data_IF_057541060192
#
_entry.id   IF_057541060192
#
_cell.length_a   1.000
_cell.length_b   1.000
_cell.length_c   1.000
_cell.angle_alpha   90.00
_cell.angle_beta   90.00
_cell.angle_gamma   90.00
#
_symmetry.space_group_name_H-M   'P 1'
#
loop_
_entity.id
_entity.type
_entity.pdbx_description
1 polymer ?
#
# COMPACT_ATOMS: atom_id res chain seq x y z
N UNK A 1 -2.27 7.49 9.06
CA UNK A 1 -1.07 7.67 9.69
C UNK A 1 -1.75 6.84 11.15
N UNK A 2 -2.60 7.70 11.44
CA UNK A 2 -3.14 7.42 12.74
C UNK A 2 -3.10 5.37 13.03
N UNK A 3 -4.13 5.10 11.93
CA UNK A 3 -4.50 3.47 11.72
C UNK A 3 -3.08 2.60 11.65
N UNK A 4 -2.22 3.31 11.26
CA UNK A 4 -0.77 2.59 11.05
C UNK A 4 -0.22 2.19 12.46
N UNK A 5 -0.08 3.56 12.96
CA UNK A 5 0.01 3.18 14.41
C UNK A 5 -1.06 2.39 14.87
N UNK A 6 -2.05 2.19 15.41
CA UNK A 6 -2.98 1.36 15.69
C UNK A 6 -2.66 0.01 15.36
N UNK A 7 -2.45 -0.10 14.33
CA UNK A 7 -1.89 -1.96 14.04
C UNK A 7 -0.96 -1.73 14.58
N UNK A 8 0.09 -1.37 14.03
CA UNK A 8 1.65 -1.60 15.15
C UNK A 8 1.77 -2.00 16.04
N UNK A 9 0.66 -1.15 17.46
CA UNK A 9 0.72 -1.20 18.48
C UNK A 9 0.10 -3.00 19.02
N UNK A 10 -0.64 -3.94 17.93
CA UNK A 10 -1.10 -5.16 17.79
C UNK A 10 0.29 -6.07 17.39
N UNK A 11 1.35 -5.39 17.37
CA UNK A 11 2.26 -6.44 16.65
C UNK A 11 2.20 -6.77 15.44
N UNK A 12 1.54 -6.43 14.46
CA UNK A 12 1.24 -6.49 12.94
C UNK A 12 1.90 -5.74 12.16
N UNK A 13 2.74 -5.88 11.30
CA UNK A 13 3.27 -5.06 10.21
C UNK A 13 1.95 -4.56 8.73
N UNK A 14 1.65 -3.33 8.98
CA UNK A 14 0.65 -2.43 7.89
C UNK A 14 1.04 -2.78 6.68
N UNK A 15 0.05 -3.39 5.45
CA UNK A 15 0.66 -2.54 4.06
C UNK A 15 -0.53 -1.74 3.52
N UNK A 16 -0.79 -0.85 3.76
CA UNK A 16 -0.95 0.27 2.77
C UNK A 16 -1.40 -0.05 1.00
N UNK A 17 -2.63 -0.31 0.67
CA UNK A 17 -3.37 -0.40 -0.54
C UNK A 17 -4.02 0.76 -1.02
N UNK A 18 -3.43 1.53 -2.08
CA UNK A 18 -3.81 3.00 -2.65
C UNK A 18 -4.68 2.20 -3.75
N UNK A 19 -5.87 2.51 -3.93
CA UNK A 19 -7.15 2.11 -4.91
C UNK A 19 -6.87 3.41 -5.71
N UNK A 20 -6.46 2.69 -6.80
CA UNK A 20 -6.03 3.92 -7.81
C UNK A 20 -7.87 4.52 -8.74
N UNK A 21 -7.99 5.83 -8.33
CA UNK A 21 -8.91 6.24 -9.35
C UNK A 21 -8.57 7.12 -10.50
N UNK A 22 -9.50 7.24 -11.52
CA UNK A 22 -9.37 8.10 -12.97
C UNK A 22 -8.79 9.29 -12.71
N UNK A 23 -9.29 10.19 -11.31
CA UNK A 23 -8.80 11.45 -11.28
C UNK A 23 -7.59 11.47 -10.81
N UNK A 24 -7.10 10.64 -10.37
CA UNK A 24 -5.71 10.06 -9.28
C UNK A 24 -4.51 11.19 -10.12
N UNK A 25 -3.59 11.48 -10.25
CA UNK A 25 -2.90 12.20 -10.38
C UNK A 25 -1.66 11.28 -10.26
N UNK A 26 -0.14 10.90 -10.66
CA UNK A 26 0.64 9.98 -10.16
C UNK A 26 1.52 10.80 -9.39
N UNK A 27 1.82 12.23 -9.28
CA UNK A 27 2.14 12.60 -8.15
C UNK A 27 1.70 12.59 -7.18
N UNK A 28 0.48 12.91 -6.78
CA UNK A 28 -0.59 12.55 -5.40
C UNK A 28 -0.32 11.14 -5.21
N UNK A 29 -0.37 9.90 -6.00
CA UNK A 29 0.39 8.21 -5.77
C UNK A 29 1.68 8.43 -4.79
N UNK A 30 2.43 9.17 -5.57
CA UNK A 30 3.97 8.78 -5.12
C UNK A 30 4.32 9.98 -3.96
N UNK A 31 3.31 10.93 -4.14
CA UNK A 31 3.32 11.46 -2.16
C UNK A 31 2.81 10.89 -0.98
N UNK A 32 1.73 9.57 -1.60
CA UNK A 32 1.33 8.70 -0.77
C UNK A 32 2.26 7.50 -0.22
N UNK A 33 3.04 7.30 -1.71
CA UNK A 33 3.80 5.74 -1.20
C UNK A 33 5.25 6.59 -0.73
N UNK A 34 5.49 7.59 -0.26
CA UNK A 34 6.69 8.58 0.18
C UNK A 34 6.31 8.58 1.55
N UNK A 35 5.20 9.23 1.57
CA UNK A 35 4.46 9.25 3.12
C UNK A 35 4.85 8.04 4.02
N UNK A 36 3.96 6.78 3.89
CA UNK A 36 4.05 5.88 3.91
C UNK A 36 5.78 5.19 3.94
N UNK A 37 6.48 5.39 3.39
CA UNK A 37 8.43 4.80 3.25
C UNK A 37 8.63 5.93 4.64
N UNK A 38 8.19 6.87 5.18
CA UNK A 38 9.18 7.98 5.95
C UNK A 38 8.56 6.93 7.52
N UNK A 39 7.08 6.05 7.42
CA UNK A 39 6.88 5.47 8.19
C UNK A 39 7.15 4.19 8.74
N UNK A 40 8.08 3.78 7.59
CA UNK A 40 8.90 2.42 7.57
C UNK A 40 7.50 1.45 7.16
N UNK A 41 6.70 1.64 6.48
CA UNK A 41 5.48 0.93 6.06
C UNK A 41 5.57 1.03 4.00
N UNK A 42 5.62 0.00 3.37
CA UNK A 42 5.41 -0.35 2.64
C UNK A 42 3.88 -0.11 2.16
N UNK A 43 3.46 0.28 0.80
CA UNK A 43 2.46 0.98 0.27
C UNK A 43 2.47 0.55 -1.72
N UNK A 44 1.36 -0.25 -1.63
CA UNK A 44 1.52 -0.51 -2.85
C UNK A 44 0.53 0.17 -4.11
N UNK A 45 0.20 0.73 -4.93
CA UNK A 45 -0.90 0.83 -6.02
C UNK A 45 -1.87 -0.17 -6.03
N UNK A 46 -2.78 -0.11 -6.59
CA UNK A 46 -3.69 -0.71 -6.50
C UNK A 46 -4.77 -0.49 -7.77
N UNK A 47 -4.67 -1.38 -8.76
CA UNK A 47 -5.63 -1.13 -9.78
C UNK A 47 -7.45 -2.04 -10.26
N UNK A 48 -6.53 -2.77 -9.21
CA UNK A 48 -7.70 -4.30 -9.39
C UNK A 48 -9.57 -4.03 -9.67
N UNK A 49 -9.55 -3.19 -10.20
CA UNK A 49 -11.26 -2.13 -10.07
C UNK A 49 -10.97 -1.84 -11.95
N UNK A 50 -9.70 -2.12 -12.21
CA UNK A 50 -9.84 -1.60 -13.95
C UNK A 50 -8.82 -2.82 -14.64
N UNK A 51 -8.33 -3.83 -13.81
CA UNK A 51 -7.29 -4.65 -14.37
C UNK A 51 -7.67 -6.15 -13.77
N UNK A 52 -8.20 -6.24 -12.88
CA UNK A 52 -8.96 -7.24 -12.06
C UNK A 52 -7.39 -7.73 -11.31
N UNK A 53 -6.87 -8.99 -11.38
CA UNK A 53 -6.19 -9.35 -10.14
C UNK A 53 -4.53 -8.84 -11.22
N UNK A 54 -4.26 -8.44 -12.16
CA UNK A 54 -3.31 -8.08 -12.52
C UNK A 54 -2.83 -6.53 -11.91
N UNK A 55 -3.76 -5.77 -11.49
CA UNK A 55 -3.73 -4.49 -10.89
C UNK A 55 -3.60 -4.88 -8.88
N UNK A 56 -3.43 -5.94 -9.14
CA UNK A 56 -2.88 -5.92 -7.66
C UNK A 56 -1.82 -7.01 -7.39
N UNK A 57 -0.93 -7.10 -8.58
CA UNK A 57 0.50 -8.02 -8.25
C UNK A 57 1.52 -7.06 -7.28
N UNK A 58 1.50 -5.96 -7.33
CA UNK A 58 2.21 -5.35 -6.53
C UNK A 58 1.95 -5.27 -5.45
N UNK A 59 0.70 -5.15 -4.61
CA UNK A 59 0.17 -5.34 -3.51
C UNK A 59 0.56 -6.82 -2.95
N UNK A 60 0.14 -8.11 -3.67
CA UNK A 60 0.19 -9.32 -3.35
C UNK A 60 1.91 -9.16 -3.01
N UNK A 61 2.48 -9.18 -4.14
CA UNK A 61 3.99 -9.71 -3.89
C UNK A 61 4.54 -8.82 -2.39
N UNK A 62 3.92 -7.34 -2.14
CA UNK A 62 4.30 -6.91 -0.83
C UNK A 62 3.92 -7.32 0.86
N UNK A 63 2.41 -8.17 0.67
CA UNK A 63 2.00 -8.60 1.28
C UNK A 63 3.67 -10.24 1.93
N UNK A 64 3.39 -10.83 0.39
CA UNK A 64 4.01 -11.67 0.35
C UNK A 64 5.65 -11.44 1.52
N UNK A 65 6.12 -10.86 0.71
CA UNK A 65 7.64 -10.04 1.17
C UNK A 65 7.53 -10.27 2.93
N UNK A 66 6.39 -9.32 3.08
CA UNK A 66 6.01 -9.25 4.88
C UNK A 66 5.55 -10.41 5.44
N UNK A 67 4.90 -11.56 4.88
CA UNK A 67 4.89 -12.79 5.52
C UNK A 67 6.03 -13.56 5.57
N UNK A 68 6.79 -13.58 4.73
CA UNK A 68 7.79 -14.30 4.22
C UNK A 68 9.27 -14.15 5.64
N UNK A 69 8.95 -12.57 6.40
CA UNK A 69 9.87 -12.21 7.37
C UNK A 69 9.52 -11.96 8.57
#
# INVERSE_FOLDING_TARGET
>A
EKQIENIKKFNVTPVVAINRFVSDSDEEVEYIKDFCNKMDIKAALSDVWAKGGEGGIELGNIVMDILET
#
